data_IF_165483838522
#
_entry.id   IF_165483838522
#
_cell.length_a   1.000
_cell.length_b   1.000
_cell.length_c   1.000
_cell.angle_alpha   90.00
_cell.angle_beta   90.00
_cell.angle_gamma   90.00
#
_symmetry.space_group_name_H-M   'P 1'
#
loop_
_entity.id
_entity.type
_entity.pdbx_description
1 polymer ?
#
# COMPACT_ATOMS: atom_id res chain seq x y z
N UNK A 1 24.76 27.05 -0.77
CA UNK A 1 24.34 27.34 0.26
C UNK A 1 23.07 26.32 0.15
N UNK A 2 22.93 25.05 -0.01
CA UNK A 2 21.53 24.51 -0.10
C UNK A 2 20.74 23.83 1.24
N UNK A 3 20.02 24.78 2.29
CA UNK A 3 19.70 24.66 3.62
C UNK A 3 18.85 23.45 3.37
N UNK A 4 19.27 22.22 4.72
CA UNK A 4 18.58 21.32 4.86
C UNK A 4 17.54 21.67 5.84
N UNK A 5 16.38 21.14 5.44
CA UNK A 5 14.88 21.30 5.81
C UNK A 5 14.55 19.87 5.68
N UNK A 6 15.16 19.29 6.68
CA UNK A 6 15.56 18.15 6.97
C UNK A 6 14.33 17.36 8.50
N UNK A 7 13.21 18.16 8.53
CA UNK A 7 12.68 17.90 9.91
C UNK A 7 10.84 18.48 10.01
N UNK A 8 10.48 19.22 8.47
CA UNK A 8 9.67 20.21 8.45
C UNK A 8 8.08 19.51 8.03
N UNK A 9 7.04 18.69 8.60
CA UNK A 9 6.38 17.98 7.69
C UNK A 9 5.25 18.43 7.15
N UNK A 10 5.36 18.11 5.73
CA UNK A 10 4.39 18.73 4.97
C UNK A 10 3.27 18.84 5.43
N UNK A 11 2.96 19.86 5.41
CA UNK A 11 1.34 20.65 5.56
C UNK A 11 0.37 19.97 4.54
N UNK A 12 0.81 19.43 3.68
CA UNK A 12 0.23 19.10 2.70
C UNK A 12 -0.30 17.54 2.92
N UNK A 13 0.92 16.90 3.64
CA UNK A 13 0.50 15.25 4.05
C UNK A 13 -0.25 15.51 4.60
N UNK A 14 -0.39 16.24 6.01
CA UNK A 14 -0.98 16.53 7.54
C UNK A 14 -2.39 16.77 7.07
N UNK A 15 -2.52 17.51 5.93
CA UNK A 15 -4.13 17.81 5.14
C UNK A 15 -4.66 16.30 4.85
N UNK A 16 -4.26 15.77 3.74
CA UNK A 16 -4.61 14.90 3.48
C UNK A 16 -4.58 13.63 4.32
N UNK A 17 -3.84 13.71 5.37
CA UNK A 17 -3.86 12.41 6.64
C UNK A 17 -5.00 12.66 7.23
N UNK A 18 -5.83 14.09 7.60
CA UNK A 18 -6.66 14.59 7.90
C UNK A 18 -8.28 14.20 7.85
N UNK A 19 -8.38 14.47 6.36
CA UNK A 19 -8.94 14.39 5.57
C UNK A 19 -9.32 12.88 5.58
N UNK A 20 -9.00 12.19 4.84
CA UNK A 20 -8.57 10.72 4.95
C UNK A 20 -9.13 9.91 6.29
N UNK A 21 -8.48 10.11 7.62
CA UNK A 21 -9.04 9.75 9.09
C UNK A 21 -11.17 10.38 8.91
N UNK A 22 -11.11 11.38 7.77
CA UNK A 22 -12.32 11.95 8.52
C UNK A 22 -13.55 11.36 6.97
N UNK A 23 -13.02 10.35 6.01
CA UNK A 23 -13.55 10.06 4.84
C UNK A 23 -14.69 8.78 5.49
N UNK A 24 -15.62 9.33 5.14
CA UNK A 24 -16.82 7.93 4.82
C UNK A 24 -17.48 7.98 3.60
N UNK A 25 -17.10 6.42 3.07
CA UNK A 25 -17.21 6.08 1.97
C UNK A 25 -19.46 6.04 1.63
N UNK A 26 -19.10 6.53 0.66
CA UNK A 26 -21.11 6.79 0.30
C UNK A 26 -21.94 5.25 0.12
N UNK A 27 -22.63 5.59 0.60
CA UNK A 27 -23.59 4.56 0.94
C UNK A 27 -23.85 3.02 -0.07
N UNK A 28 -23.68 3.27 -1.04
CA UNK A 28 -23.57 2.29 -2.15
C UNK A 28 -21.95 1.57 -2.75
N UNK A 29 -21.34 1.61 -1.71
CA UNK A 29 -20.54 1.26 -1.53
C UNK A 29 -19.87 0.37 -0.27
N UNK A 30 -20.65 0.92 0.88
CA UNK A 30 -21.21 0.25 2.09
C UNK A 30 -21.97 -0.38 2.57
N UNK A 31 -22.40 -1.52 1.48
CA UNK A 31 -23.57 -2.32 1.05
C UNK A 31 -23.08 -3.81 1.76
N UNK A 32 -23.58 -4.26 2.73
CA UNK A 32 -22.70 -5.56 3.65
C UNK A 32 -22.82 -6.18 2.45
N UNK A 33 -24.04 -6.80 1.66
CA UNK A 33 -24.46 -7.37 0.78
C UNK A 33 -23.21 -7.76 -0.57
N UNK A 34 -22.81 -6.69 -0.73
CA UNK A 34 -21.90 -6.39 -1.98
C UNK A 34 -20.30 -6.85 -1.17
N UNK A 35 -20.34 -7.02 -0.16
CA UNK A 35 -18.74 -7.91 0.50
C UNK A 35 -18.86 -9.04 0.34
N UNK A 36 -20.16 -9.64 0.04
CA UNK A 36 -20.40 -10.96 0.27
C UNK A 36 -20.07 -12.08 -1.37
N UNK A 37 -20.04 -10.77 -2.00
CA UNK A 37 -20.56 -11.56 -3.54
C UNK A 37 -19.35 -12.12 -4.53
N UNK A 38 -18.17 -12.71 -3.71
CA UNK A 38 -17.11 -13.43 -4.15
C UNK A 38 -16.17 -14.32 -3.31
N UNK A 39 -16.84 -14.14 -2.02
CA UNK A 39 -15.30 -15.09 -1.29
C UNK A 39 -16.34 -16.58 -1.13
N UNK A 40 -16.12 -17.41 -1.47
CA UNK A 40 -16.20 -18.51 -1.41
C UNK A 40 -16.06 -18.98 0.80
N UNK A 41 -17.62 -19.71 1.09
CA UNK A 41 -17.40 -19.37 2.28
C UNK A 41 -16.26 -20.63 3.11
N UNK A 42 -15.18 -20.41 2.49
CA UNK A 42 -14.09 -20.68 3.51
C UNK A 42 -14.24 -20.77 4.61
N UNK A 43 -14.44 -21.96 5.50
CA UNK A 43 -14.40 -21.58 7.37
C UNK A 43 -13.27 -20.90 7.44
N UNK A 44 -12.14 -20.05 6.77
CA UNK A 44 -11.23 -19.33 7.65
C UNK A 44 -10.76 -18.59 6.52
N UNK A 45 -11.28 -17.26 6.26
CA UNK A 45 -10.96 -16.12 5.50
C UNK A 45 -9.43 -16.10 5.66
N UNK A 46 -8.79 -16.30 4.49
CA UNK A 46 -7.25 -15.64 4.66
C UNK A 46 -7.05 -13.90 4.65
N UNK A 47 -6.97 -13.47 6.09
CA UNK A 47 -6.90 -12.19 6.15
C UNK A 47 -5.19 -11.94 5.23
N UNK A 48 -5.37 -10.59 4.67
CA UNK A 48 -4.41 -9.72 4.05
C UNK A 48 -4.41 -8.08 4.66
N UNK A 49 -3.03 -7.80 4.20
CA UNK A 49 -3.42 -6.36 4.75
C UNK A 49 -2.11 -5.58 3.29
N UNK A 50 -2.76 -4.52 3.50
CA UNK A 50 -1.17 -3.60 2.30
C UNK A 50 -1.11 -2.30 2.54
N UNK A 51 -0.05 -1.47 2.33
CA UNK A 51 0.70 -0.44 2.91
C UNK A 51 0.38 0.25 1.83
N UNK A 52 -0.12 1.56 1.75
CA UNK A 52 -0.74 2.58 0.71
C UNK A 52 0.77 3.61 1.42
N UNK A 53 1.66 4.31 0.58
CA UNK A 53 2.72 4.69 0.76
C UNK A 53 2.55 6.12 0.18
N UNK A 54 1.73 7.60 0.74
CA UNK A 54 1.79 8.48 0.10
C UNK A 54 2.81 9.18 0.83
N UNK A 55 3.64 9.87 -0.20
CA UNK A 55 4.32 11.17 -0.60
C UNK A 55 4.48 12.50 -1.54
N UNK A 56 5.19 13.19 -1.48
CA UNK A 56 5.35 14.39 -2.43
C UNK A 56 6.36 13.91 -2.79
N UNK A 57 6.25 14.23 -4.39
CA UNK A 57 7.31 14.14 -5.24
C UNK A 57 7.62 15.78 -5.26
N UNK A 58 8.90 15.53 -6.14
CA UNK A 58 9.62 17.24 -6.34
C UNK A 58 8.79 18.53 -6.76
N UNK A 59 7.82 18.07 -7.74
CA UNK A 59 7.24 18.80 -8.24
C UNK A 59 5.69 19.70 -7.19
N UNK A 60 5.96 18.86 -6.12
CA UNK A 60 4.63 18.81 -4.89
C UNK A 60 3.54 18.18 -5.05
N UNK A 61 3.35 17.08 -6.11
CA UNK A 61 2.21 16.19 -6.64
C UNK A 61 2.47 14.82 -5.29
N UNK A 62 1.54 14.57 -5.10
CA UNK A 62 1.40 13.40 -4.13
C UNK A 62 1.48 12.40 -4.98
N UNK A 63 2.50 11.35 -4.58
CA UNK A 63 2.45 9.78 -5.10
C UNK A 63 2.46 8.63 -4.48
N UNK A 64 1.94 7.53 -5.07
CA UNK A 64 1.82 6.71 -4.24
C UNK A 64 3.03 5.48 -4.39
N UNK A 65 3.62 4.60 -3.76
CA UNK A 65 4.33 3.41 -4.00
C UNK A 65 3.37 2.33 -4.36
N UNK A 66 3.45 1.83 -5.83
CA UNK A 66 3.31 0.48 -6.29
C UNK A 66 4.76 -0.05 -6.23
N UNK A 67 4.28 -1.25 -6.55
CA UNK A 67 4.86 -2.63 -6.77
C UNK A 67 4.38 -3.51 -8.06
N UNK A 68 5.81 -4.07 -8.88
CA UNK A 68 5.48 -4.69 -10.08
C UNK A 68 6.19 -5.92 -9.83
N UNK A 69 4.96 -6.86 -10.01
CA UNK A 69 5.93 -8.45 -9.71
C UNK A 69 6.31 -9.01 -10.67
N UNK A 70 7.48 -9.45 -10.21
CA UNK A 70 8.42 -9.87 -11.26
C UNK A 70 7.75 -11.29 -12.49
N UNK A 71 8.16 -10.81 -13.45
CA UNK A 71 7.89 -11.21 -14.60
C UNK A 71 8.26 -12.63 -14.78
N UNK A 72 8.83 -13.58 -13.92
CA UNK A 72 9.67 -15.18 -13.97
C UNK A 72 8.31 -15.75 -13.18
N UNK A 73 7.42 -15.32 -12.60
CA UNK A 73 6.52 -16.30 -12.16
C UNK A 73 5.28 -16.51 -12.68
N UNK A 74 4.78 -17.90 -12.89
CA UNK A 74 3.95 -18.71 -13.62
C UNK A 74 2.59 -18.09 -13.46
N UNK A 75 1.97 -17.10 -12.69
CA UNK A 75 1.13 -16.86 -12.37
C UNK A 75 1.08 -15.60 -11.81
N UNK A 76 0.44 -14.56 -12.68
CA UNK A 76 0.34 -13.15 -12.03
C UNK A 76 1.27 -12.19 -12.52
N UNK A 77 1.99 -12.19 -13.35
CA UNK A 77 3.15 -11.34 -14.68
C UNK A 77 3.27 -10.14 -14.15
N UNK A 78 3.67 -9.32 -14.09
CA UNK A 78 3.91 -7.77 -14.66
C UNK A 78 2.41 -7.03 -14.17
N UNK A 79 1.45 -7.61 -13.34
CA UNK A 79 0.47 -6.68 -12.15
C UNK A 79 1.12 -6.08 -11.35
N UNK A 80 0.16 -4.93 -11.47
CA UNK A 80 0.76 -3.95 -10.45
C UNK A 80 0.02 -3.76 -9.50
N UNK A 81 0.36 -3.79 -7.88
CA UNK A 81 -0.23 -3.48 -6.65
C UNK A 81 0.63 -3.06 -5.86
N UNK A 82 -0.31 -2.77 -4.93
CA UNK A 82 0.26 -2.03 -3.66
C UNK A 82 0.93 -3.07 -2.94
N UNK A 83 1.98 -2.57 -2.47
CA UNK A 83 2.89 -3.46 -1.41
C UNK A 83 2.15 -4.18 0.10
N UNK A 84 1.77 -5.37 -0.15
CA UNK A 84 1.12 -6.10 1.00
C UNK A 84 1.30 -7.85 0.72
N UNK A 85 0.19 -8.05 1.77
CA UNK A 85 0.14 -9.83 1.35
C UNK A 85 -0.57 -10.56 2.26
N UNK A 86 -0.70 -11.69 2.57
CA UNK A 86 -1.16 -12.18 3.55
C UNK A 86 -0.82 -12.44 5.08
N UNK A 87 -1.28 -12.13 6.16
CA UNK A 87 -1.32 -12.42 7.35
C UNK A 87 -0.74 -13.79 7.64
N UNK A 88 0.36 -13.42 8.54
CA UNK A 88 1.17 -14.93 9.07
C UNK A 88 0.90 -14.97 10.83
N UNK A 89 1.07 -16.02 11.28
CA UNK A 89 0.86 -16.38 12.38
C UNK A 89 1.49 -15.75 13.36
N UNK A 90 2.96 -14.90 12.64
CA UNK A 90 3.79 -14.13 13.88
C UNK A 90 2.84 -12.48 13.59
N UNK A 91 2.17 -12.21 13.02
CA UNK A 91 1.64 -10.71 12.78
C UNK A 91 0.88 -10.56 14.08
N UNK A 92 1.26 -9.23 15.12
CA UNK A 92 0.27 -8.92 15.97
C UNK A 92 -0.79 -8.35 15.57
N UNK A 93 -1.02 -7.81 14.53
CA UNK A 93 -2.17 -6.65 13.84
C UNK A 93 -2.03 -6.80 12.32
N UNK A 94 -2.70 -6.26 11.79
CA UNK A 94 -2.54 -6.09 9.96
C UNK A 94 -1.88 -4.84 9.66
N UNK A 95 -1.40 -4.39 10.81
CA UNK A 95 -0.52 -2.68 10.35
C UNK A 95 1.23 -3.70 10.31
N UNK A 96 1.58 -4.39 11.44
CA UNK A 96 2.30 -5.60 11.56
C UNK A 96 2.55 -6.22 10.33
N UNK A 97 1.40 -6.73 9.85
CA UNK A 97 1.10 -7.72 8.51
C UNK A 97 2.24 -7.07 6.98
N UNK A 98 1.14 -5.50 6.71
CA UNK A 98 1.58 -4.40 6.40
C UNK A 98 2.85 -3.97 5.77
N UNK A 99 3.22 -3.66 7.14
CA UNK A 99 5.00 -3.29 6.82
C UNK A 99 6.02 -5.05 6.82
N UNK A 100 5.63 -5.23 7.13
CA UNK A 100 6.12 -7.03 6.85
C UNK A 100 6.36 -7.15 5.69
N UNK A 101 5.59 -7.15 5.26
CA UNK A 101 5.05 -7.47 3.58
C UNK A 101 6.03 -6.10 2.74
N UNK A 102 5.58 -4.94 3.11
CA UNK A 102 6.04 -3.85 2.30
C UNK A 102 7.82 -3.73 2.58
N UNK A 103 8.49 -4.61 4.00
CA UNK A 103 9.73 -4.43 3.98
C UNK A 103 10.39 -5.34 3.19
N UNK A 104 9.35 -6.51 2.87
CA UNK A 104 9.91 -7.11 1.90
C UNK A 104 9.96 -6.51 0.33
N UNK A 105 8.98 -6.40 0.19
CA UNK A 105 8.73 -6.16 -1.63
C UNK A 105 9.81 -4.92 -1.33
N UNK A 106 9.55 -4.00 -0.82
CA UNK A 106 10.37 -2.48 -1.09
C UNK A 106 11.94 -2.45 -1.02
N UNK A 107 11.85 -3.21 0.41
CA UNK A 107 13.35 -2.98 0.81
C UNK A 107 14.70 -3.58 0.21
N UNK A 108 14.04 -5.17 -0.01
CA UNK A 108 14.66 -6.18 -0.59
C UNK A 108 15.00 -6.32 -1.93
N UNK A 109 14.20 -5.38 -2.46
CA UNK A 109 14.59 -4.88 -4.07
C UNK A 109 15.63 -4.14 -4.03
N UNK A 110 16.93 -4.80 -4.07
CA UNK A 110 18.28 -4.11 -4.34
C UNK A 110 18.38 -4.18 -6.08
N UNK A 111 17.36 -3.73 -6.76
CA UNK A 111 17.26 -3.24 -8.17
C UNK A 111 17.46 -1.96 -8.59
N UNK A 112 18.38 -1.58 -8.21
CA UNK A 112 18.85 -0.15 -9.29
C UNK A 112 18.38 -0.39 -10.56
N UNK A 113 17.79 -1.40 -11.52
CA UNK A 113 17.43 -1.42 -12.77
C UNK A 113 15.93 -1.18 -12.76
N UNK A 114 15.34 -1.08 -11.93
CA UNK A 114 14.00 -1.26 -11.90
C UNK A 114 13.18 0.07 -11.74
N UNK A 115 12.66 1.10 -12.91
CA UNK A 115 12.25 1.91 -13.02
C UNK A 115 11.45 2.27 -11.77
N UNK A 116 11.73 2.96 -10.85
CA UNK A 116 10.86 3.24 -10.25
C UNK A 116 9.88 4.46 -10.77
N UNK A 117 8.71 3.41 -11.51
CA UNK A 117 7.47 3.78 -12.01
C UNK A 117 6.30 4.13 -10.78
N UNK A 118 6.14 5.56 -10.49
CA UNK A 118 5.56 6.64 -10.25
C UNK A 118 4.63 5.89 -11.25
N UNK A 119 3.72 5.16 -10.74
CA UNK A 119 1.95 5.32 -12.41
C UNK A 119 1.73 6.76 -12.18
#
# INVERSE_FOLDING_TARGET
MASENRGEKSQKLISLSRRLSLYEPPPHLNNPARRQHGIPKSANPKRAAVLICIFEGNDGELRVILTQRSSQLSSHSGEVALPGGKREEGDADDIATALREAKEEIVSCDCYSCDWYTV
#
